data_IF_043186784123
#
_entry.id   IF_043186784123
#
_cell.length_a   1.000
_cell.length_b   1.000
_cell.length_c   1.000
_cell.angle_alpha   90.00
_cell.angle_beta   90.00
_cell.angle_gamma   90.00
#
_symmetry.space_group_name_H-M   'P 1'
#
loop_
_entity.id
_entity.type
_entity.pdbx_description
1 polymer ?
#
# COMPACT_ATOMS: atom_id res chain seq x y z
N UNK A 1 8.07 12.85 -8.06
CA UNK A 1 7.08 11.42 -8.26
C UNK A 1 6.51 10.92 -6.96
N UNK A 2 5.28 10.78 -6.89
CA UNK A 2 4.92 9.33 -6.16
C UNK A 2 4.71 8.49 -6.94
N UNK A 3 4.97 7.28 -6.04
CA UNK A 3 4.97 5.77 -6.46
C UNK A 3 4.14 5.50 -5.08
N UNK A 4 2.82 4.93 -5.71
CA UNK A 4 1.89 3.88 -4.34
C UNK A 4 2.02 2.71 -5.06
N UNK A 5 2.33 1.48 -4.17
CA UNK A 5 2.56 -0.09 -4.53
C UNK A 5 1.12 -0.61 -3.64
N UNK A 6 0.56 -1.13 -3.68
CA UNK A 6 -0.62 -1.63 -3.04
C UNK A 6 -0.50 -3.28 -3.21
N UNK A 7 0.31 -3.98 -2.33
CA UNK A 7 0.55 -5.56 -2.03
C UNK A 7 -0.68 -6.35 -2.00
N UNK A 8 -0.16 -7.52 -1.05
CA UNK A 8 -1.30 -8.54 -0.97
C UNK A 8 -1.62 -7.78 1.00
N UNK A 9 -0.32 -8.12 1.27
CA UNK A 9 -0.66 -7.53 2.94
C UNK A 9 -0.41 -6.46 3.42
N UNK A 10 0.49 -5.20 2.67
CA UNK A 10 1.33 -3.93 2.68
C UNK A 10 0.73 -3.39 1.51
N UNK A 11 0.78 -2.01 2.02
CA UNK A 11 1.05 -0.45 0.57
C UNK A 11 2.46 0.24 1.08
N UNK A 12 3.01 0.45 -0.38
CA UNK A 12 4.40 1.24 0.18
C UNK A 12 3.78 2.36 -0.65
N UNK A 13 4.42 3.79 0.16
CA UNK A 13 4.10 4.92 -0.92
C UNK A 13 5.63 5.34 -0.80
N UNK A 14 6.10 5.87 -1.68
CA UNK A 14 7.60 6.19 -1.92
C UNK A 14 7.21 7.94 -2.86
N UNK A 15 8.49 8.59 -2.13
CA UNK A 15 8.55 10.00 -3.12
C UNK A 15 9.95 9.93 -3.79
N UNK A 16 9.95 10.56 -5.14
CA UNK A 16 11.41 10.22 -5.60
C UNK A 16 11.79 11.59 -5.79
N UNK A 17 12.76 12.43 -5.79
CA UNK A 17 13.30 13.67 -6.59
C UNK A 17 14.94 12.84 -7.07
N UNK A 18 15.09 13.94 -8.28
CA UNK A 18 16.94 13.64 -9.08
C UNK A 18 16.72 13.10 -8.76
N UNK A 19 16.20 11.15 -9.25
CA UNK A 19 16.53 9.80 -9.34
C UNK A 19 16.60 9.12 -7.79
N UNK A 20 16.43 9.81 -6.72
CA UNK A 20 16.73 9.20 -5.35
C UNK A 20 15.50 9.37 -4.58
N UNK A 21 15.36 7.78 -3.62
CA UNK A 21 14.27 8.28 -2.56
C UNK A 21 14.28 9.12 -1.84
N UNK A 22 13.01 10.09 -1.69
CA UNK A 22 13.49 10.80 -0.47
C UNK A 22 12.46 10.61 0.70
N UNK A 23 11.58 10.02 0.32
CA UNK A 23 10.55 9.46 1.61
C UNK A 23 10.21 8.30 1.12
N UNK A 24 9.92 7.27 1.82
CA UNK A 24 9.30 5.47 1.84
C UNK A 24 8.55 5.50 2.86
N UNK A 25 7.49 4.82 3.17
CA UNK A 25 6.56 4.47 4.25
C UNK A 25 5.62 2.96 3.55
N UNK A 26 5.90 2.31 4.57
CA UNK A 26 5.56 1.01 4.01
C UNK A 26 3.85 0.88 5.54
N UNK A 27 2.68 0.50 5.21
CA UNK A 27 1.35 0.39 5.71
C UNK A 27 1.17 -0.88 5.90
N UNK A 28 0.46 -1.53 6.88
CA UNK A 28 -0.01 -3.42 7.09
C UNK A 28 -1.46 -3.01 6.61
N UNK A 29 -1.85 -2.60 5.39
CA UNK A 29 -2.66 -2.69 4.97
C UNK A 29 -3.05 -3.05 3.33
N UNK A 30 -3.43 -4.02 2.53
CA UNK A 30 -3.16 -4.43 1.00
C UNK A 30 -4.49 -5.22 0.59
N UNK A 31 -4.32 -6.03 -0.08
CA UNK A 31 -5.30 -6.80 -0.94
C UNK A 31 -5.96 -7.41 0.41
N UNK A 32 -5.16 -8.30 1.26
CA UNK A 32 -5.37 -9.25 2.25
C UNK A 32 -6.94 -8.03 3.27
N UNK A 33 -6.63 -7.47 3.66
CA UNK A 33 -7.60 -6.43 4.28
C UNK A 33 -8.81 -6.13 3.63
N UNK A 34 -8.42 -5.64 2.51
CA UNK A 34 -9.67 -5.92 1.70
C UNK A 34 -10.76 -7.04 1.66
N UNK A 35 -9.69 -7.86 0.97
CA UNK A 35 -10.38 -9.30 1.38
C UNK A 35 -11.61 -10.01 2.54
N UNK A 36 -10.58 -9.33 3.33
CA UNK A 36 -11.35 -9.54 4.67
C UNK A 36 -12.47 -8.78 5.17
N UNK A 37 -12.94 -7.44 4.21
CA UNK A 37 -13.51 -6.59 4.34
C UNK A 37 -14.78 -6.78 3.81
N UNK A 38 -14.52 -7.62 1.99
CA UNK A 38 -15.43 -8.90 1.31
C UNK A 38 -15.82 -9.27 2.10
N UNK A 39 -15.49 -10.25 2.52
CA UNK A 39 -16.20 -11.60 3.44
C UNK A 39 -16.24 -11.28 4.95
N UNK A 40 -16.15 -9.73 5.57
CA UNK A 40 -17.20 -9.66 6.24
C UNK A 40 -18.08 -8.94 6.19
N UNK A 41 -18.34 -8.54 5.33
CA UNK A 41 -19.48 -7.58 4.46
C UNK A 41 -20.28 -8.55 4.14
N UNK A 42 -20.26 -9.55 3.64
CA UNK A 42 -20.91 -10.79 2.87
C UNK A 42 -21.72 -11.95 4.03
N UNK A 43 -21.36 -11.61 5.70
CA UNK A 43 -21.85 -12.41 6.20
C UNK A 43 -22.78 -11.35 6.96
#
# INVERSE_FOLDING_TARGET
>A
SMVVDIGGGTTEVAILSLGNIVYAHSVRVGGDKIDDAIIGYMR
#
